data_IF_730973909607
#
_entry.id   IF_730973909607
#
_cell.length_a   1.000
_cell.length_b   1.000
_cell.length_c   1.000
_cell.angle_alpha   90.00
_cell.angle_beta   90.00
_cell.angle_gamma   90.00
#
_symmetry.space_group_name_H-M   'P 1'
#
loop_
_entity.id
_entity.type
_entity.pdbx_description
1 polymer ?
#
# COMPACT_ATOMS: atom_id res chain seq x y z
N UNK A 1 14.23 -11.33 15.23
CA UNK A 1 15.06 -11.51 16.62
C UNK A 1 13.44 -11.45 17.30
N UNK A 2 13.27 -12.81 17.85
CA UNK A 2 11.68 -12.50 18.92
C UNK A 2 11.97 -11.43 20.04
N UNK A 3 11.28 -10.73 20.48
CA UNK A 3 10.62 -9.90 21.61
C UNK A 3 9.40 -10.49 22.43
N UNK A 4 8.91 -11.63 22.77
CA UNK A 4 7.84 -11.79 23.23
C UNK A 4 8.31 -12.56 24.52
N UNK A 5 9.25 -11.93 25.50
CA UNK A 5 8.94 -12.93 27.07
C UNK A 5 9.54 -11.57 27.90
N UNK A 6 9.17 -10.41 28.11
CA UNK A 6 9.65 -10.13 29.54
C UNK A 6 8.72 -9.11 30.31
N UNK A 7 7.54 -8.96 30.05
CA UNK A 7 6.24 -8.27 30.70
C UNK A 7 4.84 -9.14 30.93
N UNK A 8 4.79 -10.55 31.21
CA UNK A 8 3.80 -10.97 31.27
C UNK A 8 3.94 -12.29 32.23
N UNK A 9 2.66 -12.45 33.27
CA UNK A 9 2.67 -13.81 34.28
C UNK A 9 2.70 -15.05 33.29
N UNK A 10 3.25 -16.40 33.43
CA UNK A 10 3.11 -17.23 33.21
C UNK A 10 1.66 -17.96 32.69
N UNK A 11 1.36 -17.74 31.26
CA UNK A 11 -0.21 -18.68 31.23
C UNK A 11 0.16 -18.53 29.44
N UNK A 12 -0.39 -19.74 29.29
CA UNK A 12 -0.69 -20.08 27.84
C UNK A 12 -1.80 -19.08 26.51
N UNK A 13 -0.82 -18.90 26.11
CA UNK A 13 -1.49 -17.43 24.97
C UNK A 13 -2.25 -18.20 24.65
N UNK A 14 -3.96 -18.18 24.59
CA UNK A 14 -5.01 -18.99 24.38
C UNK A 14 -4.72 -18.30 22.51
N UNK A 15 -5.09 -19.46 21.29
CA UNK A 15 -5.12 -19.67 20.29
C UNK A 15 -6.03 -17.97 19.94
N UNK A 16 -7.02 -17.89 20.22
CA UNK A 16 -7.76 -16.69 20.29
C UNK A 16 -7.23 -15.48 20.18
N UNK A 17 -6.11 -15.35 21.15
CA UNK A 17 -5.39 -13.86 21.49
C UNK A 17 -3.91 -14.37 20.77
N UNK A 18 -3.37 -15.20 20.32
CA UNK A 18 -2.60 -15.08 19.26
C UNK A 18 -3.06 -14.95 17.74
N UNK A 19 -4.18 -15.03 17.30
CA UNK A 19 -5.04 -14.46 16.02
C UNK A 19 -5.06 -13.21 16.25
N UNK A 20 -5.72 -12.66 17.03
CA UNK A 20 -6.14 -11.64 16.98
C UNK A 20 -4.93 -10.25 17.48
N UNK A 21 -3.22 -10.61 18.23
CA UNK A 21 -2.23 -10.11 18.42
C UNK A 21 -1.88 -10.00 16.36
N UNK A 22 -1.93 -11.52 15.47
CA UNK A 22 -1.21 -11.10 14.66
C UNK A 22 -2.15 -10.82 13.63
N UNK A 23 -3.65 -10.26 13.56
CA UNK A 23 -4.34 -9.37 12.55
C UNK A 23 -4.37 -8.14 12.96
N UNK A 24 -3.83 -7.58 14.40
CA UNK A 24 -3.69 -6.45 14.91
C UNK A 24 -2.15 -5.90 13.86
N UNK A 25 -1.43 -6.76 13.95
CA UNK A 25 0.11 -6.42 13.93
C UNK A 25 0.43 -6.54 12.08
N UNK A 26 -0.49 -7.53 11.70
CA UNK A 26 -0.85 -7.38 10.07
C UNK A 26 -0.95 -6.49 9.26
N UNK A 27 -2.43 -5.80 9.83
CA UNK A 27 -2.73 -4.29 9.08
C UNK A 27 -2.07 -3.29 9.77
N UNK A 28 -1.48 -3.17 10.73
CA UNK A 28 -0.36 -2.14 11.01
C UNK A 28 0.75 -2.02 9.95
N UNK A 29 1.30 -3.44 9.58
CA UNK A 29 2.27 -3.94 8.51
C UNK A 29 2.05 -3.29 7.41
N UNK A 30 0.88 -3.19 6.65
CA UNK A 30 0.21 -2.93 5.55
C UNK A 30 0.07 -1.48 5.65
N UNK A 31 -0.41 -0.88 7.20
CA UNK A 31 -0.36 0.89 6.83
C UNK A 31 1.13 1.00 6.60
N UNK A 32 1.86 0.52 7.47
CA UNK A 32 3.55 1.13 6.74
C UNK A 32 4.32 0.53 5.46
N UNK A 33 3.73 -0.64 5.16
CA UNK A 33 4.03 -0.54 3.45
C UNK A 33 3.30 0.61 2.76
N UNK A 34 2.03 0.88 2.77
CA UNK A 34 1.31 1.86 2.30
C UNK A 34 2.33 3.37 2.40
N UNK A 35 2.66 3.47 3.93
CA UNK A 35 3.83 5.01 3.78
C UNK A 35 5.16 4.78 3.03
N UNK A 36 5.58 3.35 3.10
CA UNK A 36 6.72 2.99 2.31
C UNK A 36 6.50 3.18 1.23
N UNK A 37 6.03 2.71 0.54
CA UNK A 37 5.34 2.81 -1.11
C UNK A 37 5.26 3.57 -1.41
N UNK A 38 4.77 4.90 -1.20
CA UNK A 38 4.36 6.65 -1.03
C UNK A 38 5.49 7.10 -0.69
N UNK A 39 6.63 7.05 -0.03
CA UNK A 39 7.81 7.04 0.10
C UNK A 39 8.95 7.00 -0.73
N UNK A 40 8.40 6.26 -1.60
CA UNK A 40 9.29 5.63 -2.46
C UNK A 40 10.52 4.50 -2.28
N UNK A 41 10.40 4.17 -1.14
CA UNK A 41 11.71 3.63 -0.54
C UNK A 41 11.41 2.45 -1.10
N UNK A 42 11.80 1.83 -2.34
CA UNK A 42 11.60 0.56 -2.81
C UNK A 42 12.09 -0.23 -1.77
N UNK A 43 13.69 -0.63 -1.75
CA UNK A 43 14.07 -1.59 -1.60
C UNK A 43 13.75 -1.85 0.34
N UNK A 44 13.19 -1.23 0.83
CA UNK A 44 12.31 -1.09 2.32
C UNK A 44 10.91 -1.87 1.64
N UNK A 45 10.39 -1.33 0.74
CA UNK A 45 8.90 -2.27 0.01
C UNK A 45 9.12 -3.43 0.05
N UNK A 46 10.46 -4.31 -0.99
CA UNK A 46 10.50 -5.55 -1.19
C UNK A 46 10.71 -6.04 0.20
N UNK A 47 11.21 -5.97 0.86
CA UNK A 47 11.49 -6.68 2.30
C UNK A 47 10.24 -6.65 3.09
N UNK A 48 9.46 -5.90 3.18
CA UNK A 48 7.96 -5.45 3.49
C UNK A 48 6.82 -6.46 2.80
N UNK A 49 7.27 -6.41 1.80
CA UNK A 49 6.44 -7.39 1.11
C UNK A 49 6.69 -8.71 1.11
N UNK A 50 8.42 -9.13 1.20
CA UNK A 50 8.76 -10.90 1.31
C UNK A 50 7.85 -10.71 3.04
N UNK A 51 8.26 -10.09 3.73
CA UNK A 51 8.00 -10.29 5.24
C UNK A 51 6.29 -10.75 5.26
N UNK A 52 5.60 -9.95 5.00
CA UNK A 52 3.76 -9.88 5.19
C UNK A 52 3.85 -11.55 3.90
N UNK A 53 4.26 -12.24 3.02
CA UNK A 53 4.37 -12.73 1.91
C UNK A 53 4.76 -14.07 3.44
N UNK A 54 5.91 -13.94 3.47
CA UNK A 54 6.39 -15.23 5.35
C UNK A 54 5.31 -15.39 6.01
N UNK A 55 4.75 -14.33 6.32
CA UNK A 55 3.99 -14.16 7.56
C UNK A 55 2.73 -14.51 7.05
N UNK A 56 2.23 -15.08 5.85
CA UNK A 56 1.02 -15.42 5.38
C UNK A 56 0.12 -14.77 5.26
N UNK A 57 -0.01 -12.80 5.28
CA UNK A 57 -0.70 -12.47 5.10
C UNK A 57 -1.46 -12.99 3.52
N UNK A 58 -3.24 -12.19 3.92
CA UNK A 58 -3.70 -12.52 2.77
C UNK A 58 -3.72 -11.28 1.65
N UNK A 59 -3.07 -11.93 0.58
CA UNK A 59 -2.51 -10.70 -0.93
C UNK A 59 -4.01 -9.83 -1.51
N UNK A 60 -4.92 -10.34 -1.13
CA UNK A 60 -6.17 -9.54 -0.63
C UNK A 60 -6.33 -7.85 -0.21
N UNK A 61 -5.53 -8.03 1.10
CA UNK A 61 -5.97 -7.09 2.28
C UNK A 61 -4.60 -6.25 1.66
N UNK A 62 -3.67 -6.88 1.50
CA UNK A 62 -2.08 -5.93 0.54
C UNK A 62 -2.78 -5.04 -0.66
N UNK A 63 -3.33 -6.06 -1.99
CA UNK A 63 -4.05 -5.37 -2.77
C UNK A 63 -4.52 -4.06 -2.39
N UNK A 64 -5.72 -3.99 -1.70
CA UNK A 64 -6.80 -3.18 -1.21
C UNK A 64 -5.89 -1.73 -0.30
N UNK A 65 -5.01 -1.96 0.08
CA UNK A 65 -4.04 -0.93 0.90
C UNK A 65 -3.63 0.08 -0.47
N UNK A 66 -3.01 -1.30 -1.34
CA UNK A 66 -2.41 0.12 -2.11
C UNK A 66 -3.28 0.56 -3.18
N UNK A 67 -4.55 -0.11 -3.55
CA UNK A 67 -5.29 -0.06 -4.61
C UNK A 67 -5.99 1.25 -3.49
N UNK A 68 -6.17 1.51 -2.97
CA UNK A 68 -6.92 2.66 -2.19
C UNK A 68 -6.24 3.57 -1.99
N UNK A 69 -4.70 3.89 -2.06
CA UNK A 69 -3.81 4.56 -2.16
C UNK A 69 -3.48 5.24 -3.44
N UNK A 70 -3.82 4.30 -4.51
CA UNK A 70 -4.06 5.29 -5.99
C UNK A 70 -5.58 5.85 -6.17
N UNK A 71 -6.03 4.60 -5.96
CA UNK A 71 -7.84 5.77 -5.98
C UNK A 71 -7.72 6.81 -5.47
N UNK A 72 -7.00 6.99 -3.65
CA UNK A 72 -6.82 8.43 -2.96
C UNK A 72 -6.39 9.53 -4.05
N UNK A 73 -4.51 9.14 -4.84
CA UNK A 73 -4.03 10.27 -5.87
C UNK A 73 -4.72 10.24 -6.78
N UNK A 74 -5.54 9.41 -7.40
CA UNK A 74 -6.04 9.96 -8.42
C UNK A 74 -7.46 11.00 -8.12
N UNK A 75 -8.16 10.80 -7.35
CA UNK A 75 -9.29 11.69 -6.69
C UNK A 75 -8.73 12.93 -6.21
N UNK A 76 -7.62 13.04 -5.44
CA UNK A 76 -7.18 14.23 -5.34
C UNK A 76 -6.78 15.09 -6.49
N UNK A 77 -5.80 14.25 -7.22
CA UNK A 77 -5.16 14.55 -8.58
C UNK A 77 -6.61 15.39 -9.62
N UNK A 78 -7.70 14.80 -9.71
CA UNK A 78 -8.87 15.15 -10.55
C UNK A 78 -9.56 16.59 -10.17
N UNK A 79 -9.53 16.64 -8.61
CA UNK A 79 -10.33 17.65 -8.22
C UNK A 79 -8.92 18.61 -8.46
N UNK A 80 -7.56 19.20 -8.15
CA UNK A 80 -6.61 19.54 -8.53
C UNK A 80 -6.53 20.43 -9.97
N UNK A 81 -6.98 19.22 -10.70
CA UNK A 81 -7.47 19.35 -12.39
C UNK A 81 -9.09 20.57 -12.57
N UNK A 82 -9.32 20.17 -11.71
CA UNK A 82 -10.81 20.84 -11.79
C UNK A 82 -10.65 22.13 -10.93
N UNK A 83 -9.30 22.80 -10.36
CA UNK A 83 -9.26 23.77 -9.89
C UNK A 83 -9.21 24.44 -8.26
N UNK A 84 -9.36 22.83 -7.35
CA UNK A 84 -9.38 22.70 -6.38
C UNK A 84 -8.03 23.18 -6.04
N UNK A 85 -8.12 23.70 -4.73
CA UNK A 85 -6.47 23.92 -4.09
C UNK A 85 -6.01 22.25 -3.02
N UNK A 86 -5.23 21.89 -3.58
CA UNK A 86 -4.02 20.68 -3.13
C UNK A 86 -5.00 20.24 -1.60
N UNK A 87 -4.62 21.61 -0.52
CA UNK A 87 -5.19 21.43 0.76
C UNK A 87 -6.51 20.84 1.24
N UNK A 88 -7.01 21.48 0.43
CA UNK A 88 -8.77 21.46 0.05
C UNK A 88 -9.03 19.71 -0.31
N UNK A 89 -8.50 19.35 -1.25
CA UNK A 89 -8.49 18.18 -1.98
C UNK A 89 -8.32 17.31 -1.29
N UNK A 90 -6.68 17.26 -0.54
CA UNK A 90 -6.65 16.27 0.70
C UNK A 90 -7.41 15.53 1.86
N UNK A 91 -7.71 16.92 2.63
CA UNK A 91 -8.97 17.15 3.60
C UNK A 91 -10.54 16.63 3.17
N UNK A 92 -11.00 16.79 2.19
CA UNK A 92 -12.17 16.05 0.97
C UNK A 92 -12.13 15.04 1.06
N UNK A 93 -11.31 14.36 1.06
CA UNK A 93 -10.59 12.95 0.32
C UNK A 93 -10.58 12.71 1.93
N UNK A 94 -10.27 13.19 2.91
CA UNK A 94 -9.79 12.60 4.30
C UNK A 94 -8.49 11.82 4.57
N UNK A 95 -7.60 12.76 3.59
CA UNK A 95 -5.94 11.97 3.65
C UNK A 95 -5.52 13.55 4.89
N UNK A 96 -4.51 12.48 5.67
CA UNK A 96 -4.01 13.42 7.17
C UNK A 96 -2.90 12.85 7.29
N UNK A 97 -2.04 13.50 8.11
CA UNK A 97 -0.49 13.27 8.76
C UNK A 97 0.44 12.56 7.80
N UNK A 98 0.81 11.28 8.29
CA UNK A 98 2.12 11.16 7.03
C UNK A 98 1.83 11.24 5.71
N UNK A 99 0.44 11.05 5.60
CA UNK A 99 0.04 10.24 4.14
C UNK A 99 -0.45 11.53 3.13
N UNK A 100 -0.53 12.98 3.95
CA UNK A 100 -1.33 13.81 3.58
C UNK A 100 0.32 15.17 2.98
N UNK A 101 1.68 14.69 3.72
CA UNK A 101 3.28 15.32 3.30
C UNK A 101 3.46 14.24 1.70
N UNK A 102 3.05 12.94 2.41
CA UNK A 102 3.51 11.91 1.14
C UNK A 102 2.56 12.15 -0.09
N UNK A 103 1.44 12.37 -0.42
CA UNK A 103 0.54 13.23 -1.07
C UNK A 103 1.23 14.84 -1.69
N UNK A 104 1.25 15.58 -1.01
CA UNK A 104 1.70 17.05 -1.51
C UNK A 104 2.84 16.83 -1.96
N UNK A 105 3.97 15.63 -1.59
CA UNK A 105 5.34 15.45 -2.59
C UNK A 105 5.10 14.70 -4.28
N UNK A 106 4.19 13.95 -3.81
CA UNK A 106 3.46 13.57 -4.83
C UNK A 106 2.66 14.34 -6.29
N UNK A 107 1.80 14.66 -5.70
CA UNK A 107 0.64 15.17 -6.88
C UNK A 107 0.82 16.67 -7.26
N UNK A 108 1.84 16.75 -7.63
CA UNK A 108 2.16 18.37 -8.08
C UNK A 108 2.71 18.06 -9.73
N UNK A 109 3.73 16.53 -9.10
CA UNK A 109 4.78 16.10 -10.48
C UNK A 109 4.00 14.90 -11.08
N UNK A 110 2.64 14.36 -10.31
CA UNK A 110 2.22 13.27 -10.76
C UNK A 110 1.40 13.27 -12.47
N UNK A 111 1.81 12.92 -13.05
CA UNK A 111 1.00 12.75 -14.63
C UNK A 111 -0.58 11.97 -14.64
N UNK A 112 -1.47 12.56 -14.92
CA UNK A 112 -2.79 12.25 -15.09
C UNK A 112 -2.52 10.58 -15.72
N UNK A 113 -2.08 10.40 -16.87
CA UNK A 113 -1.69 9.05 -17.72
C UNK A 113 -1.05 8.22 -16.41
N UNK A 114 0.15 8.91 -15.90
CA UNK A 114 0.63 7.78 -14.64
C UNK A 114 -0.42 7.38 -14.12
N UNK A 115 -1.46 8.42 -13.40
CA UNK A 115 -1.90 7.47 -12.25
C UNK A 115 -3.20 7.01 -12.32
N UNK A 116 -3.45 6.83 -14.16
CA UNK A 116 -4.72 6.13 -15.10
C UNK A 116 -4.00 4.47 -15.48
N UNK A 117 -2.84 5.08 -15.33
CA UNK A 117 -2.08 3.77 -15.61
C UNK A 117 -1.81 2.75 -14.20
N UNK A 118 -1.19 3.35 -12.84
CA UNK A 118 -1.60 2.73 -11.83
C UNK A 118 -3.07 1.85 -11.70
N UNK A 119 -4.24 3.07 -11.78
CA UNK A 119 -5.79 2.66 -11.83
C UNK A 119 -5.78 1.16 -12.16
N UNK A 120 -5.57 0.86 -13.75
CA UNK A 120 -5.20 0.00 -14.43
C UNK A 120 -4.30 -1.47 -13.79
N UNK A 121 -3.12 -0.85 -13.53
CA UNK A 121 -2.64 -2.21 -12.90
C UNK A 121 -3.36 -2.53 -11.91
N UNK A 122 -3.62 -1.86 -10.62
CA UNK A 122 -4.39 -2.10 -9.90
C UNK A 122 -5.62 -2.97 -10.16
N UNK A 123 -6.42 -2.87 -10.95
CA UNK A 123 -7.19 -3.61 -11.47
C UNK A 123 -6.66 -5.00 -12.14
N UNK A 124 -6.11 -4.85 -12.84
CA UNK A 124 -5.27 -5.83 -13.39
C UNK A 124 -5.06 -7.28 -12.00
N UNK A 125 -4.16 -6.33 -11.32
CA UNK A 125 -3.92 -6.99 -9.65
C UNK A 125 -4.39 -7.56 -9.15
N UNK A 126 -6.26 -6.96 -9.01
CA UNK A 126 -7.45 -7.55 -8.22
C UNK A 126 -7.54 -8.62 -8.88
N UNK A 127 -8.08 -8.99 -10.49
CA UNK A 127 -8.07 -10.08 -11.18
C UNK A 127 -7.20 -11.19 -11.04
N UNK A 128 -5.75 -10.80 -10.58
CA UNK A 128 -4.93 -12.03 -10.03
C UNK A 128 -5.04 -12.33 -9.30
N UNK A 129 -5.12 -11.67 -8.01
CA UNK A 129 -5.38 -11.79 -6.86
C UNK A 129 -6.55 -12.62 -6.72
N UNK A 130 -7.48 -12.81 -7.67
CA UNK A 130 -8.61 -13.58 -7.19
C UNK A 130 -8.45 -14.87 -8.61
N UNK A 131 -7.28 -14.85 -8.61
CA UNK A 131 -7.10 -16.04 -9.64
C UNK A 131 -7.09 -16.28 -11.27
N UNK A 132 -7.50 -15.00 -11.75
CA UNK A 132 -7.41 -15.05 -13.06
C UNK A 132 -6.28 -14.20 -13.72
N UNK A 133 -5.76 -14.70 -14.89
CA UNK A 133 -4.70 -15.24 -15.42
C UNK A 133 -4.73 -13.53 -16.15
N UNK A 134 -3.81 -12.74 -16.30
CA UNK A 134 -4.00 -11.25 -17.28
C UNK A 134 -2.44 -11.74 -18.03
N UNK A 135 -2.62 -11.27 -19.64
CA UNK A 135 -1.58 -10.81 -20.49
C UNK A 135 -0.23 -9.96 -19.50
N UNK A 136 0.40 -10.52 -20.05
CA UNK A 136 1.91 -9.48 -19.52
C UNK A 136 2.21 -9.06 -17.85
N UNK A 137 1.69 -9.79 -17.18
CA UNK A 137 1.32 -9.38 -15.60
C UNK A 137 1.78 -11.22 -14.90
N UNK A 138 3.24 -11.33 -14.10
CA UNK A 138 3.06 -12.21 -13.15
C UNK A 138 1.39 -12.72 -12.78
N UNK A 139 1.62 -14.32 -12.71
CA UNK A 139 0.44 -15.30 -12.68
C UNK A 139 0.51 -15.23 -10.79
N UNK A 140 1.90 -15.20 -10.01
CA UNK A 140 1.78 -15.53 -8.47
C UNK A 140 1.40 -13.60 -8.39
N UNK A 141 -0.02 -14.12 -6.98
CA UNK A 141 -0.16 -12.59 -6.71
C UNK A 141 1.13 -11.58 -5.86
N UNK A 142 1.54 -12.27 -5.24
CA UNK A 142 2.54 -11.37 -4.52
C UNK A 142 4.18 -11.16 -5.31
N UNK A 143 3.83 -11.73 -6.70
CA UNK A 143 4.65 -10.93 -7.53
C UNK A 143 4.35 -9.55 -8.47
N UNK A 144 2.80 -9.76 -8.74
CA UNK A 144 1.98 -8.92 -8.99
C UNK A 144 1.77 -7.55 -8.06
N UNK A 145 1.35 -7.82 -7.02
CA UNK A 145 1.48 -6.91 -6.00
C UNK A 145 2.96 -6.32 -5.83
N UNK A 146 4.29 -7.06 -5.81
CA UNK A 146 5.29 -6.46 -5.71
C UNK A 146 5.75 -5.13 -7.33
N UNK A 147 5.15 -5.96 -8.45
CA UNK A 147 4.97 -5.11 -9.13
C UNK A 147 4.42 -3.80 -9.16
N UNK A 148 2.99 -3.87 -9.08
CA UNK A 148 2.57 -2.93 -8.71
C UNK A 148 2.87 -1.61 -7.32
N UNK A 149 2.98 -2.11 -6.27
CA UNK A 149 4.01 -1.43 -5.25
C UNK A 149 5.28 -0.93 -5.76
N UNK A 150 5.86 -1.81 -6.60
CA UNK A 150 7.01 -0.25 -7.24
C UNK A 150 6.67 0.61 -8.24
N UNK A 151 5.52 0.25 -9.12
CA UNK A 151 5.25 1.19 -9.72
C UNK A 151 4.66 2.17 -9.09
N UNK A 152 3.89 1.89 -8.10
CA UNK A 152 3.67 3.43 -7.12
C UNK A 152 4.56 4.23 -6.45
N UNK A 153 5.91 3.17 -5.55
CA UNK A 153 6.90 3.79 -5.35
C UNK A 153 7.81 4.53 -5.85
N UNK A 154 7.66 4.68 -7.42
CA UNK A 154 8.86 5.02 -8.11
C UNK A 154 7.94 6.86 -8.96
N UNK A 155 6.85 6.69 -8.35
CA UNK A 155 6.22 7.98 -7.97
C UNK A 155 6.13 8.66 -7.22
N UNK A 156 6.61 8.11 -6.20
CA UNK A 156 6.77 8.62 -4.44
C UNK A 156 8.34 9.16 -4.42
N UNK A 157 9.11 8.58 -5.49
CA UNK A 157 10.47 8.43 -5.14
C UNK A 157 10.95 10.53 -5.34
N UNK A 158 11.52 10.85 -4.96
CA UNK A 158 12.41 11.90 -5.69
C UNK A 158 12.65 12.46 -7.04
N UNK A 159 12.24 12.98 -7.47
CA UNK A 159 13.16 13.61 -9.14
C UNK A 159 14.09 13.25 -9.05
N UNK A 160 14.63 13.17 -10.19
CA UNK A 160 16.40 13.10 -10.45
C UNK A 160 16.29 14.63 -10.88
#
# INVERSE_FOLDING_TARGET
ISKLGLLHPPGELSQAQVEAAVLNVARYDVFKLSEAVLAGQVLRVQRMLDGLEAEGEAPVLVHWALAEDIRALKRVKDAMNAGRPLPMALRENRIWGTKERLFERILPRAGDAQLARLLQSAHLVDGIVKGLKQPDWPVHPWQALQRLAFQLARLGAPGR
#
